data_IF_767693998989
#
_entry.id   IF_767693998989
#
_cell.length_a   1.000
_cell.length_b   1.000
_cell.length_c   1.000
_cell.angle_alpha   90.00
_cell.angle_beta   90.00
_cell.angle_gamma   90.00
#
_symmetry.space_group_name_H-M   'P 1'
#
loop_
_entity.id
_entity.type
_entity.pdbx_description
1 polymer ?
#
# COMPACT_ATOMS: atom_id res chain seq x y z
N UNK A 1 -7.54 9.64 -6.57
CA UNK A 1 -7.05 8.56 -7.04
C UNK A 1 -8.66 7.65 -7.02
N UNK A 2 -9.36 6.45 -8.05
CA UNK A 2 -10.21 6.26 -7.70
C UNK A 2 -9.49 5.08 -6.85
N UNK A 3 -10.99 4.43 -5.76
CA UNK A 3 -10.56 3.29 -4.60
C UNK A 3 -10.06 2.47 -5.37
N UNK A 4 -10.57 1.71 -6.59
CA UNK A 4 -10.39 0.66 -7.36
C UNK A 4 -8.92 0.57 -7.86
N UNK A 5 -8.38 2.05 -8.51
CA UNK A 5 -7.13 1.77 -8.76
C UNK A 5 -5.48 2.02 -7.95
N UNK A 6 -6.24 2.52 -6.50
CA UNK A 6 -5.34 2.48 -5.61
C UNK A 6 -5.23 0.56 -4.99
N UNK A 7 -6.79 0.18 -4.74
CA UNK A 7 -6.15 -1.07 -4.23
C UNK A 7 -5.76 -2.00 -5.28
N UNK A 8 -5.67 -2.18 -6.58
CA UNK A 8 -4.54 -2.83 -7.57
C UNK A 8 -3.75 -2.28 -7.38
N UNK A 9 -3.07 -1.23 -7.31
CA UNK A 9 -1.81 -0.68 -7.07
C UNK A 9 -0.96 -1.56 -6.00
N UNK A 10 -1.66 -1.30 -5.01
CA UNK A 10 -1.24 -1.83 -3.30
C UNK A 10 -1.37 -3.27 -3.27
N UNK A 11 -2.60 -3.85 -3.71
CA UNK A 11 -2.39 -5.38 -3.85
C UNK A 11 -1.00 -6.01 -4.74
N UNK A 12 -0.84 -5.21 -6.04
CA UNK A 12 0.64 -5.42 -6.96
C UNK A 12 2.00 -5.58 -5.64
N UNK A 13 1.89 -4.12 -5.27
CA UNK A 13 2.74 -3.75 -4.74
C UNK A 13 3.29 -4.90 -2.89
N UNK A 14 2.01 -5.31 -2.92
CA UNK A 14 1.78 -5.94 -1.83
C UNK A 14 2.45 -7.90 -1.80
N UNK A 15 1.77 -8.47 -3.26
CA UNK A 15 2.50 -9.54 -3.83
C UNK A 15 3.59 -9.23 -4.28
N UNK A 16 4.27 -8.48 -4.67
CA UNK A 16 5.62 -8.31 -4.57
C UNK A 16 6.70 -8.50 -2.85
N UNK A 17 6.07 -7.52 -2.08
CA UNK A 17 6.78 -7.12 -1.41
C UNK A 17 6.79 -8.17 0.21
N UNK A 18 5.73 -9.21 -0.19
CA UNK A 18 5.74 -10.63 0.41
C UNK A 18 6.53 -11.42 0.55
N UNK A 19 7.69 -11.95 -0.93
CA UNK A 19 8.22 -12.59 -1.37
C UNK A 19 9.54 -11.88 -1.00
N UNK A 20 10.11 -10.38 0.10
CA UNK A 20 11.26 -9.77 0.19
C UNK A 20 11.24 -9.94 1.64
N UNK A 21 12.24 -9.92 1.95
CA UNK A 21 12.42 -10.11 3.32
C UNK A 21 12.36 -8.33 4.57
N UNK A 22 11.44 -7.77 3.61
CA UNK A 22 11.36 -6.58 4.26
C UNK A 22 9.99 -6.65 4.80
N UNK A 23 9.72 -5.71 5.68
CA UNK A 23 8.13 -5.04 6.59
C UNK A 23 7.14 -4.63 4.84
N UNK A 24 6.87 -5.42 4.53
CA UNK A 24 5.32 -5.62 3.74
C UNK A 24 4.16 -4.36 4.18
N UNK A 25 3.74 -4.45 5.37
CA UNK A 25 2.68 -3.51 5.42
C UNK A 25 3.64 -2.09 5.92
N UNK A 26 4.67 -2.10 6.42
CA UNK A 26 5.03 -0.64 6.57
C UNK A 26 5.35 -0.36 5.40
N UNK A 27 6.28 -1.14 4.55
CA UNK A 27 6.21 -0.59 2.86
C UNK A 27 4.78 -0.06 2.07
N UNK A 28 3.97 -0.84 2.40
CA UNK A 28 2.44 -0.48 1.91
C UNK A 28 1.90 1.03 2.55
N UNK A 29 1.97 0.72 3.86
CA UNK A 29 1.55 1.84 4.37
C UNK A 29 2.44 3.56 3.71
N UNK A 30 3.51 3.55 4.25
CA UNK A 30 4.41 4.42 3.53
C UNK A 30 3.82 5.03 2.14
N UNK A 31 4.02 3.76 0.85
CA UNK A 31 3.22 4.05 -0.04
C UNK A 31 1.89 4.72 -0.37
N UNK A 32 0.59 4.03 0.49
CA UNK A 32 -0.48 4.62 0.74
C UNK A 32 -0.59 5.75 0.79
N UNK A 33 0.10 6.44 1.85
CA UNK A 33 0.38 7.72 2.08
C UNK A 33 1.40 8.79 1.48
N UNK A 34 2.52 8.49 1.36
CA UNK A 34 3.12 9.10 0.56
C UNK A 34 2.86 9.65 -0.60
N UNK A 35 2.68 8.17 -1.62
CA UNK A 35 2.54 8.39 -2.47
C UNK A 35 1.05 8.38 -3.41
N UNK A 36 0.01 7.43 -2.71
CA UNK A 36 -1.28 7.43 -3.24
C UNK A 36 -1.95 8.42 -2.37
N UNK A 37 -1.80 8.99 -1.33
CA UNK A 37 -2.29 10.26 -0.61
C UNK A 37 -3.57 9.99 0.17
N UNK A 38 -3.92 8.50 0.95
CA UNK A 38 -4.79 8.02 1.38
C UNK A 38 -4.62 8.19 2.82
N UNK A 39 -5.61 8.61 3.98
CA UNK A 39 -5.27 9.30 4.95
C UNK A 39 -4.99 8.03 5.83
N UNK A 40 -4.79 8.26 6.99
CA UNK A 40 -3.56 6.92 7.42
C UNK A 40 -5.11 6.54 8.39
N UNK A 41 -5.90 6.63 8.11
CA UNK A 41 -6.96 5.90 8.80
C UNK A 41 -7.28 4.14 7.91
N UNK A 42 -7.30 4.84 6.49
CA UNK A 42 -7.76 3.93 5.77
C UNK A 42 -6.09 2.97 4.98
N UNK A 43 -4.91 3.64 5.44
CA UNK A 43 -3.81 2.87 5.08
C UNK A 43 -3.69 2.00 6.44
N UNK A 44 -3.85 2.24 7.85
CA UNK A 44 -3.50 0.95 8.21
C UNK A 44 -4.61 0.21 8.86
N UNK A 45 -5.78 0.15 8.50
CA UNK A 45 -6.76 -1.02 8.70
C UNK A 45 -6.75 -2.17 7.71
#
# INVERSE_FOLDING_TARGET
MSPLIAALILGLMQGILEWLPVSSQGNLVVLAIAFLGLEPEYALS
#
